data_IF_717086747712
#
_entry.id   IF_717086747712
#
_cell.length_a   1.000
_cell.length_b   1.000
_cell.length_c   1.000
_cell.angle_alpha   90.00
_cell.angle_beta   90.00
_cell.angle_gamma   90.00
#
_symmetry.space_group_name_H-M   'P 1'
#
loop_
_entity.id
_entity.type
_entity.pdbx_description
1 polymer ?
#
# COMPACT_ATOMS: atom_id res chain seq x y z
N UNK A 1 23.69 -6.31 12.87
CA UNK A 1 22.87 -7.25 12.55
C UNK A 1 22.35 -7.05 11.04
N UNK A 2 23.29 -6.54 10.33
CA UNK A 2 22.64 -5.45 9.02
C UNK A 2 22.61 -5.82 8.17
N UNK A 3 21.94 -7.06 7.88
CA UNK A 3 22.20 -7.55 6.17
C UNK A 3 21.01 -7.49 5.70
N UNK A 4 21.20 -6.20 4.62
CA UNK A 4 20.26 -5.42 3.90
C UNK A 4 19.72 -6.64 2.65
N UNK A 5 20.58 -7.68 2.82
CA UNK A 5 20.48 -9.11 1.75
C UNK A 5 19.09 -9.55 2.42
N UNK A 6 18.91 -10.06 3.10
CA UNK A 6 18.01 -11.05 3.63
C UNK A 6 16.89 -9.86 4.18
N UNK A 7 16.87 -8.78 4.27
CA UNK A 7 16.05 -7.82 4.38
C UNK A 7 15.03 -7.56 3.19
N UNK A 8 15.90 -7.35 1.96
CA UNK A 8 15.44 -7.59 0.94
C UNK A 8 15.14 -8.48 0.27
N UNK A 9 15.54 -9.91 0.44
CA UNK A 9 15.48 -11.13 0.64
C UNK A 9 13.82 -11.63 0.73
N UNK A 10 13.57 -11.47 1.76
CA UNK A 10 11.81 -11.19 2.73
C UNK A 10 11.09 -10.22 2.10
N UNK A 11 11.37 -8.82 1.74
CA UNK A 11 10.51 -8.21 0.84
C UNK A 11 10.06 -9.09 -0.62
N UNK A 12 11.31 -9.84 -1.09
CA UNK A 12 11.05 -10.31 -2.47
C UNK A 12 9.35 -11.31 -2.29
N UNK A 13 9.58 -12.01 -1.17
CA UNK A 13 8.46 -13.29 -0.82
C UNK A 13 7.01 -12.40 -0.57
N UNK A 14 7.14 -10.91 -0.28
CA UNK A 14 5.47 -10.62 0.01
C UNK A 14 4.03 -10.71 -0.78
N UNK A 15 3.36 -11.31 0.07
CA UNK A 15 2.00 -11.41 -0.89
C UNK A 15 1.17 -10.46 -1.15
N UNK A 16 1.82 -9.06 -1.03
CA UNK A 16 1.17 -7.85 -0.69
C UNK A 16 0.68 -7.44 -2.04
N UNK A 17 1.13 -8.06 -3.45
CA UNK A 17 1.08 -7.60 -4.69
C UNK A 17 0.02 -8.22 -5.17
N UNK A 18 -0.72 -9.14 -4.98
CA UNK A 18 -1.63 -10.11 -5.42
C UNK A 18 -3.14 -9.15 -5.06
N UNK A 19 -3.06 -8.64 -3.81
CA UNK A 19 -4.19 -7.80 -3.61
C UNK A 19 -4.45 -6.57 -3.91
N UNK A 20 -3.26 -5.91 -4.30
CA UNK A 20 -3.12 -4.58 -5.15
C UNK A 20 -3.40 -4.55 -6.48
N UNK A 21 -2.82 -5.79 -7.65
CA UNK A 21 -2.90 -6.09 -8.93
C UNK A 21 -4.71 -6.22 -8.58
N UNK A 22 -5.10 -7.22 -7.90
CA UNK A 22 -6.45 -7.71 -8.17
C UNK A 22 -7.11 -6.27 -7.63
N UNK A 23 -6.98 -5.30 -6.75
CA UNK A 23 -7.75 -4.17 -6.51
C UNK A 23 -7.62 -2.78 -7.95
N UNK A 24 -6.62 -3.24 -8.62
CA UNK A 24 -6.40 -2.17 -9.72
C UNK A 24 -7.15 -2.40 -10.95
N UNK A 25 -7.39 -3.97 -11.01
CA UNK A 25 -7.81 -4.63 -12.43
C UNK A 25 -9.06 -4.53 -12.34
N UNK A 26 -9.76 -5.29 -11.11
CA UNK A 26 -11.14 -5.11 -10.82
C UNK A 26 -11.83 -3.92 -10.59
N UNK A 27 -11.18 -2.97 -10.14
CA UNK A 27 -11.86 -1.26 -10.19
C UNK A 27 -12.28 -1.25 -12.05
N UNK A 28 -10.67 -1.23 -12.33
CA UNK A 28 -10.79 -1.26 -14.25
C UNK A 28 -12.17 -2.20 -15.00
N UNK A 29 -12.21 -3.48 -14.14
CA UNK A 29 -13.24 -3.82 -14.92
C UNK A 29 -14.53 -4.07 -14.02
N UNK A 30 -14.67 -3.15 -13.20
CA UNK A 30 -16.03 -2.87 -12.72
C UNK A 30 -16.80 -4.29 -11.51
N UNK A 31 -15.88 -5.20 -11.10
CA UNK A 31 -16.34 -5.93 -10.07
C UNK A 31 -16.01 -5.78 -9.20
N UNK A 32 -17.21 -4.73 -8.52
CA UNK A 32 -17.44 -4.14 -7.38
C UNK A 32 -17.34 -5.18 -6.20
N UNK A 33 -17.51 -6.65 -6.08
CA UNK A 33 -17.91 -7.66 -5.11
C UNK A 33 -15.97 -8.46 -4.97
N UNK A 34 -15.23 -8.00 -5.79
CA UNK A 34 -14.18 -8.52 -6.36
C UNK A 34 -13.09 -7.71 -5.55
N UNK A 35 -13.37 -6.35 -6.06
CA UNK A 35 -12.87 -4.99 -5.14
C UNK A 35 -12.73 -5.17 -3.75
N UNK A 36 -14.05 -5.40 -3.02
CA UNK A 36 -14.18 -5.40 -1.60
C UNK A 36 -13.50 -6.50 -1.49
N UNK A 37 -13.44 -7.68 -1.56
CA UNK A 37 -12.93 -9.00 -1.42
C UNK A 37 -11.20 -8.37 -1.42
N UNK A 38 -10.52 -7.75 -2.65
CA UNK A 38 -9.24 -7.49 -2.99
C UNK A 38 -8.54 -6.58 -1.34
N UNK A 39 -9.61 -5.82 -1.42
CA UNK A 39 -9.21 -4.72 0.05
C UNK A 39 -9.35 -5.38 1.22
N UNK A 40 -10.03 -6.22 0.94
CA UNK A 40 -10.33 -7.40 2.24
C UNK A 40 -9.08 -8.03 2.32
N UNK A 41 -8.48 -9.07 1.72
CA UNK A 41 -7.41 -9.71 1.47
C UNK A 41 -6.25 -8.73 2.16
N UNK A 42 -5.76 -7.62 1.52
CA UNK A 42 -5.21 -6.67 1.68
C UNK A 42 -5.09 -6.04 3.12
N UNK A 43 -6.28 -6.05 3.91
CA UNK A 43 -6.16 -5.32 5.31
C UNK A 43 -5.87 -6.35 5.68
N UNK A 44 -6.27 -7.54 5.57
CA UNK A 44 -5.85 -8.95 6.59
C UNK A 44 -4.44 -9.01 6.67
N UNK A 45 -4.22 -8.55 5.25
CA UNK A 45 -2.32 -8.67 5.43
C UNK A 45 -1.79 -8.23 5.99
N UNK A 46 -2.12 -6.75 5.77
CA UNK A 46 -1.06 -5.53 6.91
C UNK A 46 -1.68 -5.76 8.16
N UNK A 47 -2.99 -6.04 8.40
CA UNK A 47 -3.31 -6.36 9.69
C UNK A 47 -2.30 -7.29 10.49
N UNK A 48 -2.25 -8.64 9.94
CA UNK A 48 -1.25 -9.60 10.35
C UNK A 48 0.36 -8.90 10.75
N UNK A 49 0.48 -8.19 9.86
CA UNK A 49 1.93 -7.35 9.63
C UNK A 49 1.97 -6.87 11.31
N UNK A 50 0.98 -5.93 11.09
CA UNK A 50 0.50 -4.58 12.54
C UNK A 50 0.70 -5.96 13.36
N UNK A 51 -0.12 -7.21 13.79
CA UNK A 51 -0.55 -7.71 14.75
C UNK A 51 1.02 -8.69 15.51
N UNK A 52 1.90 -9.67 14.39
CA UNK A 52 2.70 -10.24 14.52
C UNK A 52 3.92 -8.79 15.37
N UNK A 53 4.28 -7.38 14.82
CA UNK A 53 5.12 -6.56 14.73
C UNK A 53 4.67 -6.16 16.35
N UNK A 54 3.43 -5.98 16.82
CA UNK A 54 3.18 -5.84 18.15
C UNK A 54 3.29 -6.80 18.86
N UNK A 55 2.59 -8.10 18.87
CA UNK A 55 3.38 -9.33 19.74
C UNK A 55 4.80 -9.38 19.63
N UNK A 56 5.52 -9.43 18.61
CA UNK A 56 7.18 -9.70 18.47
C UNK A 56 7.54 -8.52 19.69
N UNK A 57 7.53 -7.21 19.26
CA UNK A 57 7.49 -6.58 20.22
C UNK A 57 7.02 -6.20 21.42
N UNK A 58 5.96 -6.60 22.06
CA UNK A 58 5.42 -7.24 23.42
C UNK A 58 6.58 -7.65 24.21
N UNK A 59 6.70 -9.30 23.05
CA UNK A 59 7.38 -9.88 24.06
C UNK A 59 8.72 -9.61 24.38
N UNK A 60 9.28 -8.45 23.74
CA UNK A 60 10.71 -8.52 23.46
C UNK A 60 11.03 -7.19 24.25
N UNK A 61 10.17 -6.28 24.74
CA UNK A 61 9.54 -5.26 25.15
C UNK A 61 9.65 -5.99 26.57
N UNK A 62 9.03 -7.08 27.27
CA UNK A 62 9.61 -7.35 28.70
C UNK A 62 11.27 -8.21 28.84
N UNK A 63 11.80 -8.09 27.94
CA UNK A 63 13.32 -8.96 27.58
C UNK A 63 14.52 -7.52 27.94
N UNK A 64 14.10 -6.76 27.17
CA UNK A 64 14.84 -5.80 27.05
C UNK A 64 14.03 -4.39 26.72
N UNK A 65 14.48 -2.92 27.51
CA UNK A 65 14.14 -1.97 27.62
C UNK A 65 14.24 -1.14 25.51
N UNK A 66 13.37 -0.94 25.23
CA UNK A 66 13.23 -0.23 23.79
C UNK A 66 12.67 0.71 23.94
N UNK A 67 14.27 1.58 23.99
CA UNK A 67 13.95 2.86 24.07
C UNK A 67 13.98 3.81 22.28
N UNK A 68 13.14 5.01 22.18
CA UNK A 68 12.67 5.65 20.90
C UNK A 68 14.13 5.88 20.10
N UNK A 69 14.13 5.19 19.65
CA UNK A 69 15.97 5.86 18.79
C UNK A 69 14.97 6.77 17.97
N UNK A 70 16.29 8.11 17.63
CA UNK A 70 15.99 8.93 16.63
C UNK A 70 16.02 8.65 15.25
N UNK A 71 16.26 7.30 14.68
CA UNK A 71 15.99 6.57 13.95
C UNK A 71 14.69 6.29 13.52
N UNK A 72 13.60 6.20 14.29
CA UNK A 72 12.19 5.70 14.60
C UNK A 72 11.28 6.87 14.02
N UNK A 73 12.11 8.25 14.45
CA UNK A 73 11.39 9.35 14.60
C UNK A 73 11.42 9.69 13.16
N UNK A 74 13.17 9.71 12.31
CA UNK A 74 12.90 10.13 11.46
C UNK A 74 12.49 9.31 10.03
N UNK A 75 11.49 8.06 10.55
CA UNK A 75 10.86 7.17 9.70
C UNK A 75 9.70 7.72 10.07
N UNK A 76 9.13 8.16 11.02
CA UNK A 76 7.69 9.01 11.07
C UNK A 76 6.95 10.72 10.29
N UNK A 77 8.44 11.00 9.35
CA UNK A 77 8.41 12.23 8.69
C UNK A 77 7.47 11.80 7.75
N UNK A 78 6.00 12.23 7.49
CA UNK A 78 5.40 12.25 5.94
C UNK A 78 5.69 13.50 5.84
N UNK A 79 6.83 12.85 4.07
CA UNK A 79 6.98 14.29 2.94
C UNK A 79 6.10 13.94 2.23
N UNK A 80 5.84 14.96 1.31
CA UNK A 80 5.08 15.31 0.31
C UNK A 80 5.72 14.23 -1.22
N UNK A 81 6.87 14.32 -0.93
CA UNK A 81 7.56 13.15 -1.29
C UNK A 81 7.41 11.64 -1.40
N UNK A 82 7.05 11.32 0.12
CA UNK A 82 7.23 10.07 0.38
C UNK A 82 5.56 9.41 -0.90
N UNK A 83 4.79 10.21 -0.99
CA UNK A 83 3.32 9.93 -1.51
C UNK A 83 3.39 10.05 -2.77
N UNK A 84 4.01 10.81 -3.33
CA UNK A 84 4.32 11.34 -5.25
C UNK A 84 5.15 9.99 -5.02
N UNK A 85 6.49 9.17 -4.46
CA UNK A 85 6.77 7.83 -4.52
C UNK A 85 5.49 6.74 -4.22
N UNK A 86 4.71 7.11 -3.46
CA UNK A 86 3.97 5.87 -2.86
C UNK A 86 2.59 5.48 -4.61
N UNK A 87 2.58 6.82 -4.88
CA UNK A 87 1.81 7.27 -6.10
C UNK A 87 2.60 6.49 -7.83
N UNK A 88 3.89 7.00 -7.75
CA UNK A 88 4.63 6.26 -9.04
C UNK A 88 5.06 5.07 -8.64
N UNK A 89 5.28 4.49 -7.64
CA UNK A 89 5.60 2.93 -7.30
C UNK A 89 4.30 2.26 -7.50
N UNK A 90 2.66 2.65 -7.30
CA UNK A 90 1.60 2.39 -7.41
C UNK A 90 1.70 2.11 -9.28
N UNK A 91 1.83 3.33 -9.66
CA UNK A 91 1.74 3.44 -10.88
C UNK A 91 2.76 2.23 -11.80
N UNK A 92 3.74 2.21 -11.49
CA UNK A 92 4.93 1.16 -12.06
C UNK A 92 4.32 -0.27 -11.79
N UNK A 93 3.75 -0.58 -10.90
CA UNK A 93 3.38 -2.23 -10.51
C UNK A 93 2.88 -2.50 -11.59
N UNK A 94 1.95 -1.67 -12.47
CA UNK A 94 0.33 -2.19 -13.03
C UNK A 94 1.12 -2.08 -14.59
N UNK A 95 2.27 -1.06 -14.37
CA UNK A 95 3.15 -0.97 -15.73
C UNK A 95 3.96 -2.04 -16.02
N UNK A 96 4.54 -2.42 -14.69
CA UNK A 96 5.43 -3.95 -14.87
C UNK A 96 4.65 -5.29 -14.98
N UNK A 97 3.40 -5.27 -14.97
CA UNK A 97 2.71 -6.46 -15.52
C UNK A 97 2.50 -6.55 -16.82
N UNK A 98 1.57 -4.99 -17.27
CA UNK A 98 1.75 -5.31 -18.47
C UNK A 98 2.85 -5.21 -19.35
N UNK A 99 4.16 -4.99 -18.71
CA UNK A 99 5.31 -5.08 -19.77
C UNK A 99 6.24 -6.22 -19.14
N UNK A 100 5.26 -7.26 -19.53
CA UNK A 100 6.51 -8.36 -18.41
C UNK A 100 7.47 -8.37 -17.79
N UNK A 101 7.27 -7.18 -17.05
CA UNK A 101 8.36 -7.11 -15.94
C UNK A 101 8.87 -8.20 -15.19
N UNK A 102 9.59 -8.66 -14.60
CA UNK A 102 9.52 -8.98 -13.28
C UNK A 102 8.79 -8.80 -12.20
N UNK A 103 7.64 -9.77 -11.74
CA UNK A 103 6.94 -9.08 -10.62
C UNK A 103 7.54 -8.96 -9.56
N UNK A 104 8.40 -9.80 -9.44
CA UNK A 104 9.59 -9.36 -8.19
C UNK A 104 9.95 -8.38 -7.88
N UNK A 105 10.35 -7.62 -8.87
CA UNK A 105 11.35 -5.95 -8.96
C UNK A 105 9.98 -5.13 -8.50
N UNK A 106 8.46 -5.15 -9.04
CA UNK A 106 7.65 -4.31 -8.65
C UNK A 106 7.08 -4.90 -7.07
N UNK A 107 7.44 -5.70 -6.43
CA UNK A 107 6.72 -6.59 -5.11
C UNK A 107 7.77 -6.10 -3.96
N UNK A 108 9.32 -6.29 -4.74
CA UNK A 108 10.09 -5.54 -3.48
C UNK A 108 9.96 -4.08 -3.28
N UNK A 109 9.50 -3.51 -4.66
CA UNK A 109 9.23 -1.93 -4.33
C UNK A 109 8.45 -1.62 -3.48
N UNK A 110 7.36 -2.60 -3.73
CA UNK A 110 5.62 -2.24 -2.82
C UNK A 110 6.14 -2.94 -1.30
N UNK A 111 6.30 -3.58 -1.21
CA UNK A 111 6.83 -3.97 -0.12
C UNK A 111 7.69 -3.04 0.91
N UNK A 112 9.10 -2.60 0.31
CA UNK A 112 9.71 -1.49 1.10
C UNK A 112 8.89 -0.29 1.23
N UNK A 113 8.31 0.29 0.23
CA UNK A 113 7.46 1.34 0.88
C UNK A 113 6.33 1.09 2.22
N UNK A 114 5.93 0.00 2.17
CA UNK A 114 4.71 -0.12 3.09
C UNK A 114 4.95 -1.32 4.00
N UNK A 115 6.11 -2.07 3.99
CA UNK A 115 6.59 -2.90 5.41
C UNK A 115 7.29 -2.24 6.44
N UNK A 116 8.14 -0.85 6.39
CA UNK A 116 8.48 -0.45 7.42
C UNK A 116 7.67 0.47 8.09
N UNK A 117 6.39 1.35 7.14
CA UNK A 117 5.81 1.88 8.31
C UNK A 117 4.60 1.23 8.97
N UNK A 118 4.37 0.03 8.14
CA UNK A 118 3.09 -0.89 9.00
C UNK A 118 3.84 -1.36 10.29
N UNK A 119 5.37 -2.15 10.36
CA UNK A 119 6.13 -2.40 11.50
C UNK A 119 6.36 -1.30 12.24
N UNK A 120 6.75 -0.28 12.01
CA UNK A 120 6.50 0.88 12.87
C UNK A 120 5.13 1.34 13.48
N UNK A 121 4.42 1.16 13.16
CA UNK A 121 2.85 1.21 13.76
C UNK A 121 2.76 0.06 14.54
N UNK A 122 3.22 -0.80 14.36
CA UNK A 122 2.87 -2.28 15.43
C UNK A 122 3.76 -2.13 16.63
N UNK A 123 4.99 -1.33 16.29
CA UNK A 123 6.19 -1.31 17.61
C UNK A 123 5.21 0.07 18.36
N UNK A 124 5.18 1.05 18.20
CA UNK A 124 4.70 2.55 18.47
C UNK A 124 3.09 1.74 19.19
N UNK A 125 2.24 0.93 18.40
CA UNK A 125 1.44 0.63 19.68
C UNK A 125 1.49 -0.39 21.19
N UNK A 126 2.91 -0.30 21.16
CA UNK A 126 3.39 -1.41 22.29
C UNK A 126 4.14 -0.29 23.28
N UNK A 127 5.09 0.95 22.36
CA UNK A 127 6.24 1.55 23.30
C UNK A 127 5.25 3.01 23.58
N UNK A 128 4.28 3.89 22.92
CA UNK A 128 3.75 4.86 22.86
C UNK A 128 2.75 4.88 22.30
N UNK A 129 1.20 4.23 22.66
CA UNK A 129 0.01 4.16 21.94
C UNK A 129 -0.26 5.91 21.81
N UNK A 130 -0.26 6.46 22.27
CA UNK A 130 -0.39 8.06 21.81
C UNK A 130 0.20 8.36 20.59
N UNK A 131 0.75 7.95 20.68
CA UNK A 131 1.50 8.86 19.07
C UNK A 131 2.36 7.51 17.62
N UNK A 132 1.06 6.38 18.06
CA UNK A 132 1.30 5.47 17.32
C UNK A 132 0.09 5.51 16.16
N UNK A 133 -1.06 6.80 16.13
CA UNK A 133 -2.00 7.36 15.43
C UNK A 133 -0.54 7.72 13.94
N UNK A 134 0.11 8.88 14.54
CA UNK A 134 0.92 9.02 13.62
C UNK A 134 1.69 8.23 12.10
N UNK A 135 1.97 6.95 12.80
CA UNK A 135 2.86 6.09 11.99
C UNK A 135 1.67 4.98 11.20
N UNK A 136 0.41 5.24 12.20
CA UNK A 136 -0.98 4.21 11.08
C UNK A 136 -1.06 5.04 10.43
N UNK A 137 -1.05 6.88 10.75
CA UNK A 137 -1.60 7.37 9.34
C UNK A 137 -0.50 7.61 8.09
N UNK A 138 0.57 7.11 8.54
CA UNK A 138 1.68 7.34 7.18
C UNK A 138 1.50 6.04 6.87
N UNK A 139 0.99 4.84 7.26
CA UNK A 139 0.85 3.29 6.61
C UNK A 139 0.00 3.65 6.22
N UNK A 140 -1.05 4.49 6.45
CA UNK A 140 -2.66 4.61 5.48
C UNK A 140 -1.92 4.94 3.75
N UNK A 141 -1.30 6.30 4.62
CA UNK A 141 -0.80 6.98 3.26
C UNK A 141 -0.14 6.38 2.12
N UNK A 142 0.55 5.36 2.78
CA UNK A 142 0.98 4.65 1.15
C UNK A 142 0.21 3.68 0.70
N UNK A 143 -0.45 3.23 1.78
CA UNK A 143 -1.40 2.60 0.87
C UNK A 143 -2.08 2.62 0.12
N UNK A 144 -2.94 4.06 0.24
CA UNK A 144 -3.73 4.88 -0.51
C UNK A 144 -3.18 5.21 -2.11
N UNK A 145 -1.77 5.68 -1.94
CA UNK A 145 -0.50 5.92 -2.63
C UNK A 145 -0.78 5.10 -3.52
N UNK A 146 -0.79 4.13 -3.15
CA UNK A 146 -0.06 2.66 -4.10
C UNK A 146 -1.25 2.15 -4.57
N UNK A 147 -2.31 2.35 -4.14
CA UNK A 147 -3.63 2.17 -5.11
C UNK A 147 -4.52 2.80 -5.25
N UNK A 148 -4.28 4.35 -5.54
CA UNK A 148 -4.64 5.55 -6.34
C UNK A 148 -3.28 5.75 -7.49
N UNK A 149 -2.04 5.19 -7.54
CA UNK A 149 -1.29 5.15 -8.42
C UNK A 149 -1.56 3.56 -9.50
N UNK A 150 -1.58 3.05 -8.85
CA UNK A 150 -1.95 1.36 -9.63
C UNK A 150 -3.39 1.67 -10.52
N UNK A 151 -4.55 2.48 -9.52
CA UNK A 151 -5.52 2.30 -10.72
C UNK A 151 -5.51 3.59 -11.69
N UNK A 152 -4.72 4.72 -11.32
CA UNK A 152 -4.01 5.70 -12.42
C UNK A 152 -3.61 5.25 -13.58
N UNK A 153 -2.89 3.91 -12.97
CA UNK A 153 -2.00 3.72 -14.41
C UNK A 153 -2.76 2.34 -15.07
N UNK A 154 -3.99 1.61 -14.53
CA UNK A 154 -4.80 0.89 -15.25
C UNK A 154 -5.51 1.57 -16.46
N UNK A 155 -5.96 2.89 -15.81
CA UNK A 155 -7.10 4.01 -16.36
C UNK A 155 -6.24 4.24 -17.68
N UNK A 156 -4.60 4.84 -17.24
CA UNK A 156 -3.90 5.66 -18.33
C UNK A 156 -3.47 4.45 -19.74
N UNK A 157 -3.07 2.90 -18.82
CA UNK A 157 -3.12 2.07 -20.08
C UNK A 157 -4.70 1.34 -20.32
N UNK A 158 -5.43 2.16 -20.26
CA UNK A 158 -6.77 1.62 -20.78
C UNK A 158 -6.84 -0.13 -20.60
N UNK A 159 -6.18 -0.63 -19.43
CA UNK A 159 -6.51 -1.97 -19.27
C UNK A 159 -7.94 -2.31 -18.56
N UNK A 160 -8.87 -2.43 -19.67
CA UNK A 160 -10.16 -2.57 -20.05
C UNK A 160 -11.11 -3.78 -20.44
N UNK A 161 -12.40 -4.23 -20.41
CA UNK A 161 -12.54 -5.29 -20.58
C UNK A 161 -12.41 -5.28 -22.37
N UNK A 162 -11.77 -6.16 -22.70
CA UNK A 162 -11.61 -6.17 -24.45
C UNK A 162 -12.56 -6.38 -25.17
N UNK A 163 -14.10 -6.86 -25.06
CA UNK A 163 -15.25 -6.83 -25.50
C UNK A 163 -16.02 -5.21 -26.18
N UNK A 164 -15.82 -4.95 -27.25
CA UNK A 164 -16.27 -3.77 -27.68
C UNK A 164 -18.01 -3.34 -27.70
N UNK A 165 -18.87 -4.71 -27.33
CA UNK A 165 -19.88 -4.56 -27.34
C UNK A 165 -21.19 -4.36 -26.32
N UNK A 166 -20.75 -3.03 -25.67
CA UNK A 166 -21.65 -1.64 -25.64
C UNK A 166 -21.00 -0.66 -24.85
N UNK A 167 -20.35 0.31 -25.63
CA UNK A 167 -20.14 1.72 -25.23
C UNK A 167 -20.34 2.63 -24.15
N UNK A 168 -21.49 2.01 -23.62
CA UNK A 168 -22.19 2.63 -22.57
C UNK A 168 -21.88 1.96 -21.32
N UNK A 169 -21.83 0.57 -21.19
CA UNK A 169 -21.05 0.05 -19.87
C UNK A 169 -19.39 0.08 -19.87
N UNK A 170 -18.89 0.54 -20.99
CA UNK A 170 -17.62 0.66 -20.96
C UNK A 170 -17.13 2.31 -20.33
N UNK A 171 -17.99 3.44 -20.52
CA UNK A 171 -18.45 4.48 -20.28
C UNK A 171 -18.77 4.44 -18.68
N UNK A 172 -19.77 3.98 -17.96
CA UNK A 172 -19.69 3.64 -16.96
C UNK A 172 -18.77 2.88 -16.04
N UNK A 173 -17.94 2.16 -16.01
CA UNK A 173 -16.91 1.63 -15.71
C UNK A 173 -15.92 2.26 -15.54
N UNK A 174 -14.81 3.31 -16.88
CA UNK A 174 -14.34 4.07 -16.50
C UNK A 174 -14.89 5.25 -15.67
N UNK A 175 -16.16 5.97 -15.87
CA UNK A 175 -16.42 6.87 -14.81
C UNK A 175 -16.43 5.82 -13.11
N UNK A 176 -16.92 5.22 -13.34
CA UNK A 176 -16.77 4.53 -11.49
C UNK A 176 -15.33 4.02 -11.39
N UNK A 177 -14.08 4.03 -12.19
CA UNK A 177 -12.84 3.73 -11.85
C UNK A 177 -12.19 5.28 -11.75
N UNK A 178 -12.53 5.91 -12.54
CA UNK A 178 -12.15 7.81 -12.19
C UNK A 178 -13.20 8.36 -11.14
N UNK A 179 -14.11 7.94 -10.59
CA UNK A 179 -14.80 8.45 -9.61
C UNK A 179 -14.06 7.76 -8.29
N UNK A 180 -13.62 6.34 -8.42
CA UNK A 180 -12.67 5.79 -7.11
C UNK A 180 -11.35 6.83 -6.84
N UNK A 181 -11.01 6.95 -8.35
CA UNK A 181 -9.64 7.42 -8.23
C UNK A 181 -9.46 8.75 -7.56
N UNK A 182 -10.22 9.71 -7.97
CA UNK A 182 -10.63 11.19 -7.24
C UNK A 182 -10.78 11.12 -5.98
N UNK A 183 -11.93 9.95 -5.61
CA UNK A 183 -11.99 9.96 -3.75
C UNK A 183 -10.88 9.32 -3.38
N UNK A 184 -10.20 8.90 -3.93
CA UNK A 184 -8.70 8.03 -3.23
C UNK A 184 -7.55 9.49 -3.30
N UNK A 185 -7.22 10.33 -4.32
CA UNK A 185 -6.51 11.25 -4.61
C UNK A 185 -7.36 12.27 -2.95
N UNK A 186 -8.76 12.61 -3.25
CA UNK A 186 -8.93 13.24 -2.28
C UNK A 186 -8.94 12.88 -0.44
N UNK A 187 -9.07 11.74 -0.16
CA UNK A 187 -8.78 10.65 1.06
C UNK A 187 -7.24 11.24 1.06
N UNK A 188 -6.53 11.05 0.37
CA UNK A 188 -4.92 11.27 0.41
C UNK A 188 -4.56 12.92 0.57
N UNK A 189 -5.39 13.97 -0.04
CA UNK A 189 -5.24 15.16 0.47
C UNK A 189 -5.51 15.87 2.03
N UNK A 190 -6.52 14.86 1.88
CA UNK A 190 -7.25 15.33 3.48
C UNK A 190 -6.46 14.75 4.36
N UNK A 191 -5.47 13.43 4.12
CA UNK A 191 -4.52 12.70 5.27
C UNK A 191 -3.11 13.30 5.54
N UNK A 192 -2.94 13.86 4.32
CA UNK A 192 -1.97 14.59 4.18
C UNK A 192 -1.91 16.17 4.78
N UNK A 193 -2.77 16.49 4.94
CA UNK A 193 -3.10 17.61 5.43
C UNK A 193 -3.65 17.80 7.25
N UNK A 194 -3.88 16.50 7.78
CA UNK A 194 -3.76 16.27 8.94
C UNK A 194 -2.64 15.72 9.51
N UNK A 195 -1.18 14.93 9.07
CA UNK A 195 -0.31 14.63 9.60
C UNK A 195 0.68 16.17 9.80
#
# INVERSE_FOLDING_TARGET
MDNVAIIIGAMLLSPLLGPIYAFAINTAVGKAKDVFRAIANFSVLLFMVIVFSFLTTALISHVTDISLTSEILSRMESSFIYIFMALLLGFASVCALTKEISESIAGVAIAAALLPPAVVTGIMLVLYPARSVNAFMLTLENVLGLMAGSLASTLLLNIGPRRYYEKKAARQFIARASLVLIVLLLLLLVLSLVL
#
